data_IF_813864420517
#
_entry.id   IF_813864420517
#
_cell.length_a   1.000
_cell.length_b   1.000
_cell.length_c   1.000
_cell.angle_alpha   90.00
_cell.angle_beta   90.00
_cell.angle_gamma   90.00
#
_symmetry.space_group_name_H-M   'P 1'
#
loop_
_entity.id
_entity.type
_entity.pdbx_description
1 polymer ?
#
# COMPACT_ATOMS: atom_id res chain seq x y z
N UNK A 1 1.83 34.42 31.62
CA UNK A 1 2.40 34.37 30.45
C UNK A 1 1.97 33.16 30.38
N UNK A 2 0.83 32.67 29.52
CA UNK A 2 0.71 30.98 29.89
C UNK A 2 1.14 30.78 28.24
N UNK A 3 2.05 29.89 28.00
CA UNK A 3 2.52 29.01 26.33
C UNK A 3 0.97 29.27 25.91
N UNK A 4 1.66 29.34 24.94
CA UNK A 4 0.39 28.91 23.58
C UNK A 4 0.31 27.78 23.12
N UNK A 5 -1.25 28.08 23.17
CA UNK A 5 -1.65 26.64 22.60
C UNK A 5 -0.84 25.55 21.22
N UNK A 6 -0.78 24.88 21.06
CA UNK A 6 -0.24 23.99 19.49
C UNK A 6 -1.33 24.44 18.95
N UNK A 7 -1.01 24.72 16.93
CA UNK A 7 -1.62 24.86 16.25
C UNK A 7 -2.23 23.21 16.12
N UNK A 8 -3.82 23.42 15.73
CA UNK A 8 -3.58 21.99 14.89
C UNK A 8 -3.81 21.62 13.64
N UNK A 9 -3.61 20.34 13.57
CA UNK A 9 -2.78 19.53 12.44
C UNK A 9 -3.48 20.28 10.93
N UNK A 10 -3.15 19.76 9.72
CA UNK A 10 -3.84 20.60 8.71
C UNK A 10 -4.72 19.50 8.58
N UNK A 11 -6.46 20.16 8.09
CA UNK A 11 -7.31 19.24 8.01
C UNK A 11 -7.45 18.26 6.77
N UNK A 12 -8.19 17.15 6.63
CA UNK A 12 -8.32 16.40 5.89
C UNK A 12 -8.93 16.50 4.57
N UNK A 13 -7.83 16.79 3.98
CA UNK A 13 -7.98 17.06 2.17
C UNK A 13 -7.83 15.93 2.00
N UNK A 14 -9.07 14.89 1.58
CA UNK A 14 -9.61 14.39 0.92
C UNK A 14 -10.54 15.05 -0.56
N UNK A 15 -9.01 15.43 -1.10
CA UNK A 15 -9.37 16.64 -2.37
C UNK A 15 -10.39 15.05 -3.74
N UNK A 16 -11.20 15.50 -3.36
CA UNK A 16 -12.08 15.37 -4.22
C UNK A 16 -12.81 16.10 -4.92
N UNK A 17 -12.66 16.46 -6.23
CA UNK A 17 -13.48 17.18 -7.01
C UNK A 17 -13.71 19.27 -7.39
N UNK A 18 -12.62 19.32 -7.99
CA UNK A 18 -12.96 20.55 -8.76
C UNK A 18 -12.97 20.49 -10.10
N UNK A 19 -13.63 20.77 -11.09
CA UNK A 19 -12.83 20.51 -12.63
C UNK A 19 -11.91 21.89 -13.23
N UNK A 20 -12.03 22.68 -12.49
CA UNK A 20 -11.73 24.39 -12.86
C UNK A 20 -10.17 24.36 -12.81
N UNK A 21 -9.14 23.40 -12.41
CA UNK A 21 -7.71 23.54 -12.66
C UNK A 21 -6.64 22.52 -13.23
N UNK A 22 -7.68 21.80 -14.25
CA UNK A 22 -6.88 21.13 -15.24
C UNK A 22 -6.12 21.42 -16.07
N UNK A 23 -6.19 22.75 -16.53
CA UNK A 23 -5.24 23.31 -17.32
C UNK A 23 -3.91 23.28 -17.83
N UNK A 24 -3.73 22.74 -16.69
CA UNK A 24 -1.56 22.59 -17.20
C UNK A 24 -0.94 20.97 -16.82
N UNK A 25 -2.36 20.46 -16.89
CA UNK A 25 -1.91 18.47 -16.48
C UNK A 25 -2.65 18.22 -18.02
N UNK A 26 -3.17 18.61 -18.44
CA UNK A 26 -3.57 18.18 -19.71
C UNK A 26 -2.78 19.01 -20.47
N UNK A 27 -1.39 19.14 -21.02
CA UNK A 27 -0.46 19.18 -21.94
C UNK A 27 -1.48 18.78 -23.01
N UNK A 28 -1.50 19.44 -24.10
CA UNK A 28 -2.28 18.79 -25.89
C UNK A 28 -1.56 18.10 -26.18
N UNK A 29 -1.68 16.54 -26.14
CA UNK A 29 -1.02 15.47 -27.07
C UNK A 29 -0.78 14.11 -25.57
N UNK A 30 -0.79 14.25 -24.91
CA UNK A 30 -0.79 12.98 -23.74
C UNK A 30 -1.50 11.99 -22.99
N UNK A 31 -1.42 11.07 -24.05
CA UNK A 31 -3.01 10.39 -23.85
C UNK A 31 -2.51 9.35 -22.18
N UNK A 32 -3.67 9.13 -22.32
CA UNK A 32 -3.95 8.54 -20.68
C UNK A 32 -2.85 7.34 -20.50
N UNK A 33 -2.83 6.93 -19.43
CA UNK A 33 -2.13 5.74 -19.52
C UNK A 33 -3.12 4.35 -19.84
N UNK A 34 -2.57 3.65 -21.34
CA UNK A 34 -3.25 2.13 -21.30
C UNK A 34 -3.34 1.43 -20.08
N UNK A 35 -4.60 0.74 -20.12
CA UNK A 35 -4.61 -0.22 -19.41
C UNK A 35 -3.80 -1.30 -19.73
N UNK A 36 -3.31 -2.27 -18.96
CA UNK A 36 -2.40 -3.28 -18.74
C UNK A 36 -2.76 -4.21 -20.06
N UNK A 37 -2.18 -4.56 -20.91
CA UNK A 37 -2.68 -5.76 -21.66
C UNK A 37 -2.77 -7.07 -20.57
N UNK A 38 -4.05 -7.94 -20.76
CA UNK A 38 -4.19 -9.32 -20.52
C UNK A 38 -2.76 -9.76 -20.27
N UNK A 39 -2.01 -10.11 -19.19
CA UNK A 39 -1.18 -10.94 -18.96
C UNK A 39 -1.27 -12.21 -19.40
N UNK A 40 -0.52 -13.04 -20.39
CA UNK A 40 -0.49 -13.95 -20.62
C UNK A 40 -0.31 -14.95 -19.41
N UNK A 41 -1.07 -15.74 -18.98
CA UNK A 41 -1.14 -16.79 -17.58
C UNK A 41 0.25 -17.22 -17.34
N UNK A 42 1.70 -17.40 -16.85
CA UNK A 42 2.84 -17.99 -17.19
C UNK A 42 2.42 -19.52 -17.04
N UNK A 43 2.74 -19.97 -18.41
CA UNK A 43 3.01 -21.83 -18.92
C UNK A 43 4.52 -22.17 -18.01
N UNK A 44 3.64 -23.02 -16.88
CA UNK A 44 4.44 -23.55 -16.02
C UNK A 44 5.31 -23.07 -14.89
N UNK A 45 5.70 -23.79 -13.71
CA UNK A 45 6.10 -24.46 -12.56
C UNK A 45 7.40 -24.73 -12.74
N UNK A 46 8.43 -24.05 -11.74
CA UNK A 46 9.60 -24.57 -12.15
C UNK A 46 9.09 -25.93 -11.98
N UNK A 47 10.05 -26.61 -12.74
CA UNK A 47 10.56 -28.21 -12.60
C UNK A 47 12.00 -27.59 -12.16
N UNK A 48 11.86 -28.64 -10.94
CA UNK A 48 13.01 -28.75 -9.81
C UNK A 48 14.34 -29.07 -10.66
N UNK A 49 15.37 -28.46 -10.20
CA UNK A 49 16.64 -28.34 -10.77
C UNK A 49 17.20 -29.76 -10.11
N UNK A 50 17.04 -30.95 -11.08
CA UNK A 50 17.92 -32.07 -11.21
C UNK A 50 19.65 -32.14 -10.78
N UNK A 51 19.85 -31.98 -9.43
CA UNK A 51 21.22 -32.50 -9.16
C UNK A 51 21.49 -33.72 -9.14
N UNK A 52 21.99 -34.61 -9.73
CA UNK A 52 22.32 -36.33 -9.51
C UNK A 52 24.06 -36.47 -9.64
N UNK A 53 24.19 -37.73 -8.67
CA UNK A 53 23.80 -38.73 -8.16
C UNK A 53 24.60 -39.37 -6.96
N UNK A 54 24.16 -39.42 -5.77
CA UNK A 54 24.78 -40.87 -4.90
C UNK A 54 24.11 -41.47 -4.20
N UNK A 55 24.11 -42.65 -5.15
CA UNK A 55 24.09 -44.21 -5.08
C UNK A 55 22.39 -44.83 -3.88
N UNK A 56 21.83 -45.22 -4.43
CA UNK A 56 21.46 -46.76 -3.69
C UNK A 56 20.78 -46.45 -2.56
N UNK A 57 19.32 -47.10 -2.39
CA UNK A 57 18.59 -47.73 -1.45
C UNK A 57 17.39 -47.50 -1.19
N UNK A 58 16.43 -48.62 -1.90
CA UNK A 58 15.11 -48.69 -2.43
C UNK A 58 13.67 -48.37 -0.83
N UNK A 59 12.85 -47.76 -1.31
CA UNK A 59 11.59 -47.74 -0.47
C UNK A 59 10.38 -48.46 -0.95
N UNK A 60 10.07 -49.48 -0.29
CA UNK A 60 8.63 -50.15 -0.67
C UNK A 60 7.48 -48.51 -0.36
N UNK A 61 6.52 -49.17 -1.03
CA UNK A 61 4.82 -47.96 -0.94
C UNK A 61 4.00 -48.79 0.46
N UNK A 62 3.86 -48.19 0.71
CA UNK A 62 1.89 -47.95 0.08
C UNK A 62 1.35 -47.07 0.45
N UNK A 63 0.19 -46.81 -0.50
CA UNK A 63 -1.46 -46.17 -0.90
C UNK A 63 -1.94 -45.24 -0.21
N UNK A 64 -2.29 -44.51 -1.19
CA UNK A 64 -3.46 -43.19 -1.24
C UNK A 64 -4.44 -43.77 0.02
N UNK A 65 -5.11 -42.39 0.76
CA UNK A 65 -6.24 -42.52 1.16
C UNK A 65 -6.81 -40.65 0.74
N UNK A 66 -7.66 -40.90 0.68
CA UNK A 66 -8.26 -39.47 -0.23
C UNK A 66 -9.00 -38.23 0.54
N UNK A 67 -9.08 -37.16 -0.04
CA UNK A 67 -9.75 -35.98 0.48
C UNK A 67 -10.86 -35.95 1.00
N UNK A 68 -11.32 -35.46 2.29
CA UNK A 68 -12.45 -34.85 2.21
C UNK A 68 -12.94 -33.39 2.15
N UNK A 69 -13.85 -32.60 1.55
CA UNK A 69 -14.46 -31.13 1.54
C UNK A 69 -14.62 -31.29 2.67
N UNK A 70 -14.08 -29.36 2.82
CA UNK A 70 -14.00 -28.43 3.94
C UNK A 70 -14.90 -27.96 4.87
N UNK A 71 -15.51 -27.77 5.96
CA UNK A 71 -16.59 -27.97 6.75
C UNK A 71 -16.64 -26.26 7.02
N UNK A 72 -17.73 -25.98 7.22
CA UNK A 72 -18.18 -24.33 7.29
C UNK A 72 -17.82 -23.28 8.15
N UNK A 73 -16.93 -24.09 9.38
CA UNK A 73 -16.53 -23.76 10.59
C UNK A 73 -14.93 -23.62 10.91
N UNK A 74 -14.39 -23.50 10.11
CA UNK A 74 -12.60 -22.70 10.29
C UNK A 74 -12.99 -21.70 11.20
N UNK A 75 -12.23 -20.95 12.14
CA UNK A 75 -11.56 -19.95 12.79
C UNK A 75 -11.32 -19.42 11.88
N UNK A 76 -11.27 -18.12 11.71
CA UNK A 76 -10.56 -17.06 10.71
C UNK A 76 -8.81 -16.96 11.53
N UNK A 77 -8.25 -16.97 10.83
CA UNK A 77 -6.80 -17.73 11.35
C UNK A 77 -6.21 -15.96 12.23
N UNK A 78 -6.66 -16.14 13.40
CA UNK A 78 -6.39 -14.81 14.75
C UNK A 78 -4.61 -15.29 14.73
N UNK A 79 -3.86 -14.09 14.34
CA UNK A 79 -2.31 -14.22 14.44
C UNK A 79 -2.35 -14.44 15.93
N UNK A 80 -2.12 -15.70 16.18
CA UNK A 80 -1.76 -15.60 17.86
C UNK A 80 -0.55 -14.99 18.83
N UNK A 81 0.12 -13.90 17.88
CA UNK A 81 0.98 -13.10 18.55
C UNK A 81 1.61 -11.74 18.25
N UNK A 82 0.57 -11.19 18.15
CA UNK A 82 0.11 -9.66 17.78
C UNK A 82 -0.60 -9.01 18.71
N UNK A 83 -0.25 -7.59 19.44
CA UNK A 83 -1.74 -6.97 19.46
C UNK A 83 -2.72 -7.27 19.40
N UNK A 84 -4.39 -7.02 19.41
CA UNK A 84 -5.37 -6.90 19.26
C UNK A 84 -5.74 -6.07 17.96
N UNK A 85 -5.97 -6.26 17.10
CA UNK A 85 -6.89 -5.63 15.99
C UNK A 85 -8.17 -5.20 16.08
N UNK A 86 -8.40 -4.12 17.32
CA UNK A 86 -9.90 -3.52 17.64
C UNK A 86 -10.98 -2.69 16.18
N UNK A 87 -9.84 -2.05 15.03
CA UNK A 87 -10.45 -1.57 14.07
C UNK A 87 -10.80 -2.33 13.15
N UNK A 88 -10.48 -3.63 13.00
CA UNK A 88 -10.23 -4.18 11.62
C UNK A 88 -11.60 -5.49 12.42
N UNK A 89 -12.47 -5.50 11.52
CA UNK A 89 -13.74 -6.72 11.45
C UNK A 89 -13.06 -8.08 10.83
N UNK A 90 -13.19 -8.99 10.70
CA UNK A 90 -13.48 -9.92 9.41
C UNK A 90 -13.24 -9.77 8.10
N UNK A 91 -12.60 -9.90 7.22
CA UNK A 91 -12.41 -9.70 5.51
C UNK A 91 -14.16 -10.73 5.20
N UNK A 92 -14.75 -9.86 4.47
CA UNK A 92 -15.93 -10.03 4.32
C UNK A 92 -17.40 -9.37 4.98
N UNK A 93 -16.82 -9.06 6.01
CA UNK A 93 -18.05 -8.33 6.85
C UNK A 93 -17.99 -7.17 6.43
N UNK A 94 -19.17 -6.19 6.78
CA UNK A 94 -19.28 -5.11 6.70
C UNK A 94 -18.52 -4.19 7.48
N UNK A 95 -17.70 -2.77 7.23
CA UNK A 95 -17.10 -2.24 7.78
C UNK A 95 -18.05 -1.12 9.59
N UNK A 96 -16.94 -0.96 10.05
CA UNK A 96 -18.09 0.11 11.35
C UNK A 96 -17.99 1.22 10.85
N UNK A 97 -19.44 2.02 11.09
CA UNK A 97 -19.36 3.56 11.09
C UNK A 97 -17.95 4.20 11.02
N UNK A 98 -17.59 5.67 10.39
CA UNK A 98 -16.46 6.35 10.12
C UNK A 98 -15.63 5.87 9.74
N UNK A 99 -15.37 4.69 8.73
CA UNK A 99 -14.83 4.71 7.62
C UNK A 99 -15.20 5.28 6.67
N UNK A 100 -14.16 5.85 5.89
CA UNK A 100 -14.59 6.57 4.22
C UNK A 100 -13.78 5.49 3.11
N UNK A 101 -14.71 5.17 2.25
CA UNK A 101 -14.43 4.10 1.40
C UNK A 101 -14.22 5.32 -0.03
N UNK A 102 -13.37 5.03 -0.59
CA UNK A 102 -13.03 5.14 -1.96
C UNK A 102 -13.05 4.07 -3.12
N UNK A 103 -13.95 4.05 -4.14
CA UNK A 103 -14.34 2.71 -5.25
C UNK A 103 -14.02 3.43 -6.36
N UNK A 104 -13.44 3.02 -7.66
CA UNK A 104 -12.53 3.19 -8.41
C UNK A 104 -11.85 2.79 -9.38
N UNK A 105 -11.22 3.05 -10.42
CA UNK A 105 -9.98 2.56 -11.36
C UNK A 105 -8.54 3.48 -10.64
N UNK A 106 -7.41 2.59 -10.25
CA UNK A 106 -6.43 3.45 -9.45
C UNK A 106 -5.31 2.40 -10.62
N UNK A 107 -4.10 3.57 -11.07
CA UNK A 107 -3.28 2.89 -10.98
C UNK A 107 -2.15 2.30 -10.27
N UNK A 108 -2.49 3.25 -9.27
CA UNK A 108 -1.12 2.56 -8.24
C UNK A 108 -2.40 2.85 -6.87
N UNK A 109 -2.11 2.26 -5.64
CA UNK A 109 -2.35 2.28 -4.20
C UNK A 109 -0.89 1.90 -3.25
N UNK A 110 -1.04 2.83 -2.32
CA UNK A 110 0.43 2.69 -1.60
C UNK A 110 -0.07 3.28 0.00
N UNK A 111 0.49 2.04 0.92
CA UNK A 111 0.20 2.19 2.16
C UNK A 111 1.57 1.78 2.56
N UNK A 112 1.76 3.38 3.36
CA UNK A 112 3.38 3.38 3.99
C UNK A 112 3.74 3.94 5.17
N UNK A 113 4.39 3.38 6.55
CA UNK A 113 4.37 3.40 7.53
C UNK A 113 5.82 4.56 7.44
N UNK A 114 6.47 4.12 7.04
CA UNK A 114 8.14 5.00 6.96
C UNK A 114 7.92 6.47 5.64
N UNK A 115 8.38 7.68 5.81
CA UNK A 115 8.44 8.80 4.75
C UNK A 115 8.99 7.85 3.51
N UNK A 116 9.67 7.32 3.44
CA UNK A 116 10.45 6.67 2.31
C UNK A 116 10.50 5.61 1.72
N UNK A 117 9.72 5.17 0.38
CA UNK A 117 9.68 3.86 -0.09
C UNK A 117 10.56 3.63 -0.69
N UNK A 118 12.15 4.25 -0.83
CA UNK A 118 13.54 3.82 -0.90
C UNK A 118 14.33 5.11 -0.63
N UNK A 119 15.86 5.01 -0.63
CA UNK A 119 16.44 5.43 -0.15
C UNK A 119 16.64 7.30 -0.43
N UNK A 120 16.04 7.55 -2.04
CA UNK A 120 15.87 8.72 -2.73
C UNK A 120 14.54 8.89 -3.11
N UNK A 121 13.48 8.14 -1.89
CA UNK A 121 12.56 8.35 -2.97
C UNK A 121 11.34 8.40 -1.55
N UNK A 122 11.06 9.75 -1.37
CA UNK A 122 10.01 10.38 0.01
C UNK A 122 8.62 10.43 -1.21
N UNK A 123 7.76 9.04 0.13
CA UNK A 123 6.54 9.25 -0.48
C UNK A 123 5.43 9.86 -0.06
N UNK A 124 6.04 10.00 1.38
CA UNK A 124 5.38 10.60 2.38
C UNK A 124 6.20 11.46 3.44
N UNK A 125 5.94 12.70 3.01
CA UNK A 125 6.71 13.59 3.90
C UNK A 125 6.50 14.23 4.80
N UNK A 126 5.19 13.80 5.26
CA UNK A 126 4.96 14.06 6.58
C UNK A 126 4.76 13.01 7.59
N UNK A 127 5.18 11.95 7.06
CA UNK A 127 4.96 10.70 7.91
C UNK A 127 6.16 10.79 9.08
N UNK A 128 6.05 10.44 10.39
CA UNK A 128 7.21 9.94 11.56
C UNK A 128 6.79 8.83 11.56
N UNK A 129 8.34 7.97 12.75
CA UNK A 129 8.06 7.31 13.03
C UNK A 129 6.85 6.69 13.82
N UNK A 130 6.88 8.02 14.54
CA UNK A 130 5.76 7.92 16.05
C UNK A 130 4.30 8.92 16.10
N UNK A 131 4.07 8.61 14.56
CA UNK A 131 2.50 9.46 14.48
C UNK A 131 1.40 8.60 14.56
N UNK A 132 1.77 7.24 14.62
CA UNK A 132 0.50 6.21 15.00
C UNK A 132 -0.08 5.84 13.67
N UNK A 133 0.31 6.58 12.67
CA UNK A 133 -0.65 6.34 11.09
C UNK A 133 0.13 5.59 10.40
N UNK A 134 -1.08 5.21 9.45
CA UNK A 134 -0.43 4.75 7.88
C UNK A 134 -0.66 5.69 6.96
N UNK A 135 0.07 6.12 5.98
CA UNK A 135 -0.02 6.82 4.87
C UNK A 135 -0.80 6.03 3.86
N UNK A 136 -1.76 6.66 3.39
CA UNK A 136 -2.23 6.12 1.93
C UNK A 136 -2.08 7.06 0.86
N UNK A 137 -1.20 6.67 -0.64
CA UNK A 137 -1.40 7.60 -1.48
C UNK A 137 -2.00 6.54 -2.28
N UNK A 138 -2.87 7.48 -3.19
CA UNK A 138 -3.08 7.00 -4.68
C UNK A 138 -3.18 7.48 -6.00
N UNK A 139 -2.82 6.68 -7.11
CA UNK A 139 -2.85 7.55 -8.42
C UNK A 139 -4.43 6.67 -8.82
N UNK A 140 -5.26 7.73 -9.34
CA UNK A 140 -6.43 7.64 -10.05
C UNK A 140 -6.08 7.19 -11.64
N UNK A 141 -6.87 6.62 -12.27
CA UNK A 141 -6.85 6.17 -13.85
C UNK A 141 -7.09 7.81 -14.38
N UNK A 142 -6.68 7.55 -15.68
CA UNK A 142 -7.08 8.79 -16.34
C UNK A 142 -5.39 9.47 -16.68
N UNK A 143 -4.55 9.72 -15.83
CA UNK A 143 -3.39 9.88 -15.76
C UNK A 143 -2.21 9.60 -16.92
N UNK A 144 -1.71 10.42 -17.44
CA UNK A 144 -1.17 10.21 -18.76
C UNK A 144 0.55 9.44 -17.93
N UNK A 145 1.02 8.83 -18.62
CA UNK A 145 2.97 8.50 -18.54
C UNK A 145 3.37 9.65 -18.32
N UNK A 146 3.54 10.49 -18.76
CA UNK A 146 4.71 11.76 -18.61
C UNK A 146 4.29 12.35 -17.09
N UNK A 147 2.86 12.63 -17.08
CA UNK A 147 2.35 13.13 -15.44
C UNK A 147 2.47 12.57 -14.48
N UNK A 148 2.66 10.89 -14.48
CA UNK A 148 3.06 9.94 -13.29
C UNK A 148 4.39 10.06 -13.53
N UNK A 149 5.23 9.98 -14.58
CA UNK A 149 7.03 10.64 -14.59
C UNK A 149 7.42 11.35 -13.79
N UNK A 150 6.45 12.57 -13.63
CA UNK A 150 6.60 14.01 -13.23
C UNK A 150 6.67 13.75 -11.31
N UNK A 151 5.08 12.92 -11.24
CA UNK A 151 5.50 12.21 -9.89
C UNK A 151 6.33 11.74 -9.13
N UNK A 152 6.68 11.06 -10.36
CA UNK A 152 7.87 10.01 -9.15
C UNK A 152 9.34 10.88 -9.05
N UNK A 153 9.56 11.92 -10.12
CA UNK A 153 10.39 12.31 -10.05
C UNK A 153 10.51 13.61 -8.91
N UNK A 154 9.34 14.07 -8.57
CA UNK A 154 8.69 14.89 -7.68
C UNK A 154 9.07 14.04 -6.08
N UNK A 155 9.19 13.00 -6.29
CA UNK A 155 9.21 12.23 -5.04
C UNK A 155 10.66 12.11 -4.39
N UNK A 156 11.18 12.75 -5.31
CA UNK A 156 12.87 13.10 -5.01
C UNK A 156 13.26 13.81 -3.52
N UNK A 157 12.17 14.82 -3.76
CA UNK A 157 12.07 15.84 -3.24
C UNK A 157 11.26 15.25 -1.80
N UNK A 158 10.11 14.59 -2.13
CA UNK A 158 8.58 14.88 -1.03
C UNK A 158 7.81 15.74 -1.66
N UNK A 159 8.21 16.39 -2.88
CA UNK A 159 7.03 17.80 -3.55
C UNK A 159 5.99 16.89 -4.22
N UNK A 160 5.43 15.72 -4.51
CA UNK A 160 4.56 15.33 -5.62
C UNK A 160 3.41 15.90 -5.26
N UNK A 161 2.90 16.26 -3.88
CA UNK A 161 1.37 16.70 -3.59
C UNK A 161 1.60 18.26 -4.08
N UNK A 162 2.61 19.03 -3.96
CA UNK A 162 2.55 20.38 -4.51
C UNK A 162 2.15 20.80 -6.05
N UNK A 163 2.65 19.77 -6.47
CA UNK A 163 2.13 19.45 -8.36
C UNK A 163 1.19 20.13 -8.59
N UNK A 164 -0.52 19.38 -7.84
CA UNK A 164 -1.51 19.88 -7.92
C UNK A 164 -2.39 19.25 -8.86
N UNK A 165 -1.20 17.87 -8.76
CA UNK A 165 -1.91 16.49 -9.66
C UNK A 165 -3.55 16.07 -9.53
N UNK A 166 -4.69 15.97 -10.42
CA UNK A 166 -5.99 15.93 -9.60
C UNK A 166 -6.23 14.52 -9.31
N UNK A 167 -5.18 13.66 -10.10
CA UNK A 167 -5.37 12.47 -10.01
C UNK A 167 -4.86 11.83 -8.67
N UNK A 168 -3.48 12.49 -8.18
CA UNK A 168 -2.85 11.86 -7.01
C UNK A 168 -3.61 12.56 -5.77
N UNK A 169 -3.86 11.33 -5.02
CA UNK A 169 -4.70 11.46 -3.51
C UNK A 169 -3.71 10.67 -2.38
N UNK A 170 -4.24 11.61 -1.46
CA UNK A 170 -3.54 11.08 -0.12
C UNK A 170 -4.73 11.33 0.97
N UNK A 171 -4.41 10.29 1.82
CA UNK A 171 -5.13 10.13 3.33
C UNK A 171 -4.11 9.61 4.24
N UNK A 172 -4.12 10.40 6.10
CA UNK A 172 -3.42 9.41 6.93
C UNK A 172 -4.67 9.14 7.39
N UNK A 173 -4.47 7.08 8.09
CA UNK A 173 -5.54 6.35 8.90
C UNK A 173 -4.66 5.68 9.84
N UNK A 174 -5.71 5.13 10.59
CA UNK A 174 -5.16 4.05 11.70
C UNK A 174 -5.43 2.44 11.23
N UNK A 175 -6.14 2.24 10.26
CA UNK A 175 -6.34 0.93 9.47
C UNK A 175 -7.34 1.69 8.24
N UNK A 176 -7.36 0.15 7.37
CA UNK A 176 -7.24 0.36 6.37
C UNK A 176 -7.53 -1.00 5.60
N UNK A 177 -8.68 -0.94 4.84
CA UNK A 177 -8.92 -1.87 4.15
C UNK A 177 -9.01 -1.64 2.38
N UNK A 178 -8.21 -2.94 1.83
CA UNK A 178 -7.64 -2.89 0.25
C UNK A 178 -8.69 -4.34 0.08
N UNK A 179 -9.48 -4.02 -0.49
CA UNK A 179 -10.10 -4.95 -1.85
C UNK A 179 -10.29 -4.67 -3.31
N UNK A 180 -9.45 -5.07 -3.53
CA UNK A 180 -8.87 -5.46 -5.48
C UNK A 180 -10.40 -6.50 -6.16
N UNK A 181 -11.11 -5.36 -6.96
CA UNK A 181 -11.99 -5.77 -7.70
C UNK A 181 -11.30 -6.21 -9.28
N UNK A 182 -10.21 -6.05 -9.50
CA UNK A 182 -9.70 -6.73 -10.74
C UNK A 182 -9.52 -8.53 -10.15
N UNK A 183 -9.28 -9.43 -11.40
CA UNK A 183 -9.42 -11.16 -10.70
C UNK A 183 -7.87 -11.33 -10.75
N UNK A 184 -6.75 -10.36 -10.95
CA UNK A 184 -5.56 -10.89 -10.56
C UNK A 184 -4.51 -9.16 -11.11
N UNK A 185 -3.55 -9.40 -10.05
CA UNK A 185 -2.58 -8.03 -9.60
C UNK A 185 -1.49 -8.67 -9.43
N UNK A 186 -0.54 -7.69 -8.85
CA UNK A 186 0.66 -7.85 -7.84
C UNK A 186 0.46 -6.98 -6.76
N UNK A 187 0.61 -8.08 -5.44
CA UNK A 187 0.22 -6.71 -4.32
C UNK A 187 2.08 -7.44 -3.38
N UNK A 188 2.39 -6.40 -2.67
CA UNK A 188 3.77 -6.68 -2.21
C UNK A 188 3.40 -6.29 -0.79
N UNK A 189 4.55 -6.82 0.11
CA UNK A 189 3.97 -5.92 1.56
C UNK A 189 5.71 -6.26 2.38
N UNK A 190 6.29 -4.74 2.71
CA UNK A 190 7.96 -4.63 2.82
C UNK A 190 8.65 -4.88 1.33
N UNK A 191 8.61 -4.96 0.46
CA UNK A 191 8.80 -5.20 -0.86
C UNK A 191 8.43 -6.67 -1.33
N UNK A 192 7.88 -7.52 -0.60
CA UNK A 192 8.06 -8.95 -1.01
C UNK A 192 6.29 -9.40 -1.19
N UNK A 193 6.27 -10.01 -2.40
CA UNK A 193 5.14 -10.46 -3.23
C UNK A 193 4.18 -11.28 -2.29
N UNK A 194 3.41 -10.91 -2.27
CA UNK A 194 2.20 -11.62 -1.33
C UNK A 194 1.41 -12.29 -2.19
N UNK A 195 0.20 -12.87 -1.97
CA UNK A 195 -1.25 -13.85 -3.09
C UNK A 195 -1.79 -11.96 -2.65
N UNK A 196 -2.41 -11.88 -4.26
CA UNK A 196 -3.17 -10.83 -4.49
C UNK A 196 -4.38 -11.20 -3.95
N UNK A 197 -5.45 -10.51 -3.19
CA UNK A 197 -6.91 -10.39 -2.73
C UNK A 197 -6.79 -9.80 -1.85
N UNK A 198 -7.91 -9.13 -1.02
CA UNK A 198 -8.41 -8.63 -0.01
C UNK A 198 -7.24 -8.41 1.12
N UNK A 199 -7.11 -7.76 1.84
CA UNK A 199 -6.08 -6.85 2.42
C UNK A 199 -6.93 -5.85 3.54
N UNK A 200 -6.17 -6.14 4.54
CA UNK A 200 -6.96 -5.44 5.81
C UNK A 200 -5.37 -5.09 6.78
N UNK A 201 -5.04 -3.71 7.13
CA UNK A 201 -4.04 -3.72 8.64
C UNK A 201 -4.43 -2.61 9.46
N UNK A 202 -3.92 -2.21 10.68
CA UNK A 202 -4.25 -1.73 11.52
C UNK A 202 -2.84 -1.25 11.86
N UNK A 203 -2.43 -0.15 12.24
CA UNK A 203 -1.48 0.41 13.30
C UNK A 203 -1.59 0.51 14.87
N UNK A 204 -0.32 0.21 14.86
CA UNK A 204 0.12 -0.18 16.43
C UNK A 204 1.00 0.68 16.79
N UNK A 205 0.83 2.20 17.66
CA UNK A 205 1.85 2.64 18.08
C UNK A 205 2.69 2.20 19.05
N UNK A 206 4.00 2.30 18.98
CA UNK A 206 5.25 2.02 20.62
C UNK A 206 5.30 0.72 20.39
N UNK A 207 5.19 -0.47 19.60
CA UNK A 207 5.11 -1.71 19.20
C UNK A 207 6.54 -1.79 19.18
N UNK A 208 7.50 -0.79 18.58
CA UNK A 208 9.10 -0.55 18.39
C UNK A 208 10.06 0.66 19.23
N UNK A 209 11.04 -0.09 19.27
CA UNK A 209 12.32 1.15 18.92
C UNK A 209 12.92 1.80 18.37
N UNK A 210 13.59 2.79 17.73
CA UNK A 210 14.18 2.51 17.18
C UNK A 210 15.13 3.99 17.16
N UNK A 211 16.34 3.48 17.11
CA UNK A 211 18.09 4.31 17.37
C UNK A 211 17.60 5.32 15.94
N UNK A 212 17.64 6.33 16.24
CA UNK A 212 17.36 7.36 15.36
C UNK A 212 18.73 8.98 15.77
N UNK A 213 18.66 9.84 13.89
CA UNK A 213 19.58 10.48 14.23
C UNK A 213 18.97 11.53 15.22
N UNK A 214 19.67 12.38 15.63
CA UNK A 214 19.25 13.85 16.92
C UNK A 214 18.07 14.65 15.98
N UNK A 215 17.28 15.13 16.44
CA UNK A 215 15.97 15.97 15.99
C UNK A 215 16.50 17.14 14.72
N UNK A 216 16.16 16.78 13.35
CA UNK A 216 16.59 17.81 12.75
C UNK A 216 16.10 19.65 13.18
N UNK A 217 17.61 20.03 13.45
CA UNK A 217 17.37 21.30 13.96
C UNK A 217 17.06 22.54 12.50
N UNK A 218 15.74 23.24 13.05
CA UNK A 218 15.25 24.06 12.20
C UNK A 218 16.60 24.99 11.21
N UNK A 219 16.59 24.89 9.69
CA UNK A 219 18.03 26.11 9.58
C UNK A 219 18.31 27.26 10.16
N UNK A 220 18.74 27.58 10.73
CA UNK A 220 19.64 28.80 10.56
C UNK A 220 19.37 29.23 8.97
N UNK A 221 18.48 30.04 8.01
CA UNK A 221 18.78 30.65 6.97
C UNK A 221 20.36 31.15 6.84
N UNK A 222 21.30 31.26 6.08
CA UNK A 222 22.47 31.96 5.57
C UNK A 222 22.35 33.62 5.95
#
# INVERSE_FOLDING_TARGET
>A
MSPGSPEPPPLLSINGGDPELAGDWAAAGDSPLSPDPLLPSLPGSPKAALLSPITEGAPEMPASSGLLPPTPDAPAATSTGGPPDHLLPPLGTPLPPGWVTLEGDFVLMLAISPSHLGAELVAAPHARFDDGLVHLCWVRSGISRAALLRLFLAMERGNQFSLGCPQLGYAAAHAFRLEPLTPRGVLTVDGEQVEYGPLQAQVHPGLGTLLTGPPGRPGREP
#
